data_IF_436979010719
#
_entry.id   IF_436979010719
#
_cell.length_a   1.000
_cell.length_b   1.000
_cell.length_c   1.000
_cell.angle_alpha   90.00
_cell.angle_beta   90.00
_cell.angle_gamma   90.00
#
_symmetry.space_group_name_H-M   'P 1'
#
loop_
_entity.id
_entity.type
_entity.pdbx_description
1 polymer ?
#
# COMPACT_ATOMS: atom_id res chain seq x y z
N UNK A 1 8.38 -35.47 20.85
CA UNK A 1 9.40 -35.64 19.44
C UNK A 1 10.48 -36.75 20.67
N UNK A 2 11.30 -36.08 20.86
CA UNK A 2 13.06 -36.82 21.28
C UNK A 2 12.62 -38.05 22.31
N UNK A 3 11.48 -37.85 22.87
CA UNK A 3 11.30 -38.24 24.51
C UNK A 3 10.51 -40.26 23.48
N UNK A 4 9.66 -39.44 23.09
CA UNK A 4 9.04 -40.77 22.30
C UNK A 4 9.78 -41.53 21.23
N UNK A 5 10.43 -41.04 20.38
CA UNK A 5 11.90 -41.77 19.87
C UNK A 5 13.09 -42.22 20.59
N UNK A 6 13.46 -41.74 21.19
CA UNK A 6 14.30 -42.64 22.27
C UNK A 6 14.30 -43.86 23.26
N UNK A 7 12.71 -43.61 24.01
CA UNK A 7 12.14 -44.63 24.10
C UNK A 7 11.81 -45.98 23.47
N UNK A 8 11.14 -45.29 22.10
CA UNK A 8 11.05 -46.25 21.15
C UNK A 8 11.74 -47.40 20.80
N UNK A 9 13.00 -46.35 20.91
CA UNK A 9 14.65 -47.33 20.09
C UNK A 9 14.95 -48.03 21.27
N UNK A 10 14.95 -47.70 22.50
CA UNK A 10 15.24 -48.07 23.41
C UNK A 10 14.71 -49.93 23.65
N UNK A 11 13.19 -49.77 23.41
CA UNK A 11 12.35 -50.90 23.34
C UNK A 11 13.18 -51.63 22.61
N UNK A 12 12.98 -51.19 21.10
CA UNK A 12 13.90 -51.96 19.68
C UNK A 12 14.98 -52.66 20.08
N UNK A 13 15.82 -52.74 20.65
CA UNK A 13 17.26 -52.62 21.14
C UNK A 13 16.98 -54.12 22.24
N UNK A 14 16.17 -53.88 23.23
CA UNK A 14 15.72 -54.62 24.12
C UNK A 14 15.29 -56.29 23.43
N UNK A 15 14.13 -56.20 22.26
CA UNK A 15 13.11 -56.81 22.49
C UNK A 15 13.84 -57.49 20.34
N UNK A 16 14.02 -56.49 19.82
CA UNK A 16 14.14 -57.01 18.36
C UNK A 16 15.52 -56.89 17.76
N UNK A 17 16.49 -56.17 18.47
CA UNK A 17 17.66 -55.99 17.70
C UNK A 17 18.30 -55.18 16.49
N UNK A 18 18.89 -55.19 16.10
CA UNK A 18 19.57 -54.84 14.64
C UNK A 18 19.27 -56.30 13.76
N UNK A 19 19.26 -56.10 12.64
CA UNK A 19 19.39 -56.89 11.09
C UNK A 19 20.87 -57.98 11.48
N UNK A 20 21.64 -57.42 12.11
CA UNK A 20 23.19 -58.44 12.40
C UNK A 20 22.46 -58.92 13.83
N UNK A 21 21.87 -58.50 14.84
CA UNK A 21 22.17 -59.36 16.17
C UNK A 21 20.48 -59.19 16.63
N UNK A 22 20.42 -60.10 17.45
CA UNK A 22 19.21 -60.01 18.18
C UNK A 22 19.44 -59.10 19.01
N UNK A 23 17.97 -59.53 20.07
CA UNK A 23 17.66 -58.28 20.79
C UNK A 23 18.05 -58.20 22.06
N UNK A 24 18.55 -57.93 23.03
CA UNK A 24 19.26 -58.02 24.51
C UNK A 24 18.71 -59.18 24.72
N UNK A 25 17.18 -59.45 24.89
CA UNK A 25 16.39 -60.55 25.68
C UNK A 25 16.83 -61.85 25.10
N UNK A 26 16.65 -61.42 23.77
CA UNK A 26 17.07 -63.30 22.85
C UNK A 26 18.47 -63.52 22.80
N UNK A 27 19.33 -62.54 23.33
CA UNK A 27 20.41 -62.68 23.52
C UNK A 27 20.65 -63.72 24.82
N UNK A 28 20.09 -63.25 25.61
CA UNK A 28 20.12 -63.96 27.13
C UNK A 28 19.23 -64.78 27.49
N UNK A 29 18.13 -65.28 26.26
CA UNK A 29 17.79 -66.57 26.29
C UNK A 29 18.71 -67.29 25.60
N UNK A 30 19.65 -67.35 24.56
CA UNK A 30 20.56 -68.12 24.01
C UNK A 30 21.63 -68.27 25.04
N UNK A 31 21.65 -67.59 25.65
CA UNK A 31 22.98 -67.88 26.89
C UNK A 31 22.35 -68.39 27.70
N UNK A 32 20.92 -68.39 28.20
CA UNK A 32 20.14 -69.34 29.08
C UNK A 32 20.34 -70.38 28.86
N UNK A 33 20.10 -71.25 27.38
CA UNK A 33 20.17 -72.24 27.28
C UNK A 33 21.10 -72.58 26.95
N UNK A 34 22.33 -72.26 27.04
CA UNK A 34 23.87 -72.91 26.37
C UNK A 34 24.15 -73.01 27.74
N UNK A 35 23.60 -72.20 29.20
CA UNK A 35 24.15 -72.55 30.59
C UNK A 35 23.26 -73.80 31.42
N UNK A 36 22.30 -73.94 30.72
CA UNK A 36 21.11 -75.21 30.95
C UNK A 36 21.89 -76.51 30.53
N UNK A 37 22.34 -76.50 29.40
CA UNK A 37 23.28 -77.64 28.80
C UNK A 37 24.32 -78.12 29.74
N UNK A 38 24.92 -76.86 29.80
CA UNK A 38 26.37 -76.75 30.91
C UNK A 38 26.61 -77.06 31.83
N UNK A 39 24.86 -76.70 32.65
CA UNK A 39 24.76 -77.08 33.86
C UNK A 39 24.72 -78.51 34.11
N UNK A 40 24.38 -79.37 33.38
CA UNK A 40 24.45 -80.59 33.24
C UNK A 40 25.34 -81.38 33.45
N UNK A 41 27.10 -80.61 32.70
CA UNK A 41 27.81 -81.34 32.98
C UNK A 41 28.97 -80.89 33.93
N UNK A 42 28.49 -79.73 34.35
CA UNK A 42 29.19 -78.90 35.11
C UNK A 42 28.81 -78.40 36.51
N UNK A 43 27.98 -78.62 37.39
CA UNK A 43 27.21 -78.45 38.31
C UNK A 43 27.56 -76.75 39.18
N UNK A 44 28.87 -76.62 38.84
CA UNK A 44 28.85 -75.53 39.34
C UNK A 44 28.32 -74.12 38.74
N UNK A 45 28.07 -74.49 37.33
CA UNK A 45 27.79 -73.58 36.58
C UNK A 45 25.94 -72.83 36.56
N UNK A 46 25.52 -73.75 37.35
CA UNK A 46 24.07 -73.30 37.84
C UNK A 46 23.43 -72.21 38.50
N UNK A 47 24.81 -71.73 39.35
CA UNK A 47 24.74 -70.06 39.70
C UNK A 47 24.42 -69.12 38.61
N UNK A 48 25.63 -69.06 37.50
CA UNK A 48 25.13 -68.57 36.66
C UNK A 48 24.29 -68.39 35.51
N UNK A 49 23.30 -69.75 35.48
CA UNK A 49 22.13 -69.57 34.84
C UNK A 49 21.35 -68.73 35.45
N UNK A 50 21.19 -69.15 36.88
CA UNK A 50 19.86 -68.73 38.11
C UNK A 50 20.45 -66.68 37.97
N UNK A 51 21.43 -66.31 37.86
CA UNK A 51 21.63 -65.36 37.31
C UNK A 51 21.61 -64.45 35.95
N UNK A 52 21.87 -65.63 34.67
CA UNK A 52 21.39 -64.30 33.64
C UNK A 52 20.06 -64.62 33.56
N UNK A 53 19.07 -66.04 34.13
CA UNK A 53 17.90 -65.61 34.19
C UNK A 53 17.00 -64.37 35.37
N UNK A 54 17.57 -64.02 35.81
CA UNK A 54 17.32 -63.34 37.08
C UNK A 54 17.56 -61.19 36.12
N UNK A 55 18.33 -61.72 35.67
CA UNK A 55 18.56 -60.38 34.66
C UNK A 55 18.14 -60.53 33.36
N UNK A 56 17.28 -61.25 33.08
CA UNK A 56 16.14 -61.39 31.50
C UNK A 56 15.37 -60.71 32.13
N UNK A 57 14.81 -61.08 33.37
CA UNK A 57 13.24 -61.21 34.24
C UNK A 57 13.20 -59.18 34.34
N UNK A 58 14.46 -59.23 35.17
CA UNK A 58 14.64 -57.79 34.93
C UNK A 58 14.82 -56.73 33.75
N UNK A 59 14.94 -56.87 32.98
CA UNK A 59 14.76 -56.01 31.57
C UNK A 59 13.69 -56.82 30.41
N UNK A 60 13.20 -57.58 31.20
CA UNK A 60 11.72 -57.48 30.46
C UNK A 60 11.09 -56.44 31.65
N UNK A 61 10.76 -56.70 32.58
CA UNK A 61 9.93 -55.79 33.69
C UNK A 61 10.18 -54.13 32.95
N UNK A 62 11.88 -53.91 32.93
CA UNK A 62 12.28 -52.37 32.47
C UNK A 62 10.92 -52.36 30.94
N UNK A 63 11.53 -53.34 30.28
CA UNK A 63 10.46 -53.21 29.03
C UNK A 63 9.02 -53.11 28.98
N UNK A 64 8.78 -53.61 29.87
CA UNK A 64 7.01 -53.12 30.43
C UNK A 64 7.16 -51.57 30.81
N UNK A 65 8.06 -51.47 31.14
CA UNK A 65 7.59 -50.33 31.87
C UNK A 65 7.55 -49.03 31.03
N UNK A 66 8.73 -49.51 30.25
CA UNK A 66 8.95 -48.56 28.87
C UNK A 66 7.99 -48.14 27.68
N UNK A 67 7.03 -49.38 27.38
CA UNK A 67 6.19 -50.36 26.97
C UNK A 67 4.90 -49.13 27.31
N UNK A 68 4.54 -49.52 28.64
CA UNK A 68 3.47 -48.72 29.41
C UNK A 68 3.91 -47.03 29.19
N UNK A 69 4.64 -46.48 29.22
CA UNK A 69 5.45 -45.12 29.44
C UNK A 69 4.93 -44.50 27.97
N UNK A 70 5.44 -45.68 26.70
CA UNK A 70 4.96 -45.04 25.70
C UNK A 70 3.89 -44.37 25.15
N UNK A 71 3.01 -45.40 25.95
CA UNK A 71 1.53 -45.43 25.77
C UNK A 71 0.99 -44.51 26.37
N UNK A 72 1.64 -43.85 27.02
CA UNK A 72 0.97 -42.67 28.20
C UNK A 72 1.32 -40.77 27.35
N UNK A 73 2.48 -41.14 26.38
CA UNK A 73 3.02 -39.95 25.19
C UNK A 73 1.95 -40.21 24.40
N UNK A 74 1.33 -38.93 24.57
CA UNK A 74 0.36 -38.25 23.30
C UNK A 74 1.49 -37.51 22.30
N UNK A 75 1.89 -38.39 21.53
CA UNK A 75 2.75 -37.56 20.53
C UNK A 75 1.83 -37.89 19.62
N UNK A 76 1.36 -36.70 18.64
CA UNK A 76 0.47 -36.51 16.97
C UNK A 76 1.39 -36.01 16.24
N UNK A 77 2.31 -36.55 15.55
CA UNK A 77 3.38 -35.82 14.53
C UNK A 77 2.02 -35.07 13.40
N UNK A 78 1.31 -35.89 13.25
CA UNK A 78 0.55 -34.98 11.82
C UNK A 78 -0.20 -33.39 12.87
N UNK A 79 -0.70 -33.16 14.18
CA UNK A 79 -0.82 -32.64 14.69
C UNK A 79 0.53 -31.17 14.72
N UNK A 80 1.78 -31.67 15.20
CA UNK A 80 2.90 -31.10 15.36
C UNK A 80 2.95 -30.34 13.53
N UNK A 81 2.89 -31.00 12.76
CA UNK A 81 2.97 -31.02 11.10
C UNK A 81 2.20 -29.17 10.75
N UNK A 82 0.85 -29.88 11.23
CA UNK A 82 -0.15 -28.61 11.04
C UNK A 82 0.32 -27.29 12.12
N UNK A 83 0.46 -26.93 13.38
CA UNK A 83 0.99 -26.17 13.89
C UNK A 83 2.31 -25.29 13.42
N UNK A 84 3.16 -26.37 12.83
CA UNK A 84 4.29 -25.65 11.86
C UNK A 84 4.08 -25.21 11.06
N UNK A 85 3.37 -25.62 10.25
CA UNK A 85 2.72 -24.92 8.90
C UNK A 85 2.13 -23.51 9.10
N UNK A 86 0.91 -23.66 10.44
CA UNK A 86 0.80 -22.40 10.19
C UNK A 86 1.76 -21.14 11.30
N UNK A 87 2.12 -21.95 11.68
CA UNK A 87 3.21 -20.75 12.01
C UNK A 87 4.10 -20.63 10.96
N UNK A 88 4.69 -20.85 9.96
CA UNK A 88 5.12 -20.62 8.86
C UNK A 88 4.36 -20.08 8.39
N UNK A 89 3.33 -20.27 8.31
CA UNK A 89 2.36 -19.07 7.06
C UNK A 89 2.62 -17.68 8.11
N UNK A 90 1.99 -17.49 9.57
CA UNK A 90 2.00 -16.12 9.87
C UNK A 90 3.18 -15.66 9.84
N UNK A 91 4.34 -16.23 9.82
CA UNK A 91 5.68 -15.80 10.08
C UNK A 91 5.54 -15.04 8.51
N UNK A 92 5.67 -15.81 7.52
CA UNK A 92 5.55 -15.31 6.00
C UNK A 92 4.98 -14.00 6.27
N UNK A 93 3.84 -14.10 6.36
CA UNK A 93 2.90 -12.77 6.62
C UNK A 93 3.50 -11.43 7.20
N UNK A 94 3.72 -11.81 8.70
CA UNK A 94 4.23 -10.75 9.48
C UNK A 94 5.97 -10.06 8.43
N UNK A 95 6.52 -10.76 7.83
CA UNK A 95 7.94 -10.35 7.32
C UNK A 95 7.34 -9.65 6.05
N UNK A 96 5.80 -9.59 5.61
CA UNK A 96 5.77 -8.87 4.25
C UNK A 96 4.90 -7.47 4.75
N UNK A 97 3.88 -7.95 5.83
CA UNK A 97 2.49 -7.04 6.52
C UNK A 97 2.72 -6.85 8.01
N UNK A 98 3.65 -6.84 8.67
CA UNK A 98 3.68 -6.64 10.10
C UNK A 98 4.09 -7.03 11.04
N UNK A 99 5.03 -6.34 12.15
CA UNK A 99 5.23 -7.30 12.70
C UNK A 99 4.46 -7.86 13.89
N UNK A 100 3.54 -7.70 13.62
CA UNK A 100 2.03 -8.42 14.44
C UNK A 100 1.34 -9.17 13.67
N UNK A 101 0.06 -9.84 14.88
CA UNK A 101 -1.12 -9.76 13.43
C UNK A 101 -2.14 -8.95 13.49
N UNK A 102 -2.34 -8.20 14.35
CA UNK A 102 -2.87 -6.85 14.45
C UNK A 102 -2.73 -5.70 13.40
N UNK A 103 -1.42 -5.40 12.98
CA UNK A 103 -0.39 -5.04 11.88
C UNK A 103 -1.16 -5.29 11.06
N UNK A 104 -0.82 -7.02 10.20
CA UNK A 104 -1.02 -7.62 9.65
C UNK A 104 -2.82 -6.73 8.52
N UNK A 105 -3.73 -7.41 9.47
CA UNK A 105 -5.00 -7.25 9.75
C UNK A 105 -5.28 -5.59 9.27
N UNK A 106 -4.68 -4.58 10.27
CA UNK A 106 -4.60 -3.68 9.86
C UNK A 106 -4.01 -3.16 8.29
N UNK A 107 -2.78 -4.02 7.86
CA UNK A 107 -2.41 -3.40 6.61
C UNK A 107 -3.32 -3.86 5.66
N UNK A 108 -4.38 -5.31 5.95
CA UNK A 108 -5.50 -5.65 4.85
C UNK A 108 -6.52 -4.75 5.06
N UNK A 109 -7.07 -4.29 5.95
CA UNK A 109 -7.84 -3.06 6.02
C UNK A 109 -7.55 -1.52 5.11
N UNK A 110 -6.64 -1.84 5.28
CA UNK A 110 -5.94 -0.34 4.14
C UNK A 110 -6.01 -0.59 2.75
N UNK A 111 -4.95 -1.95 2.57
CA UNK A 111 -5.44 -2.09 1.27
C UNK A 111 -6.84 -2.42 0.53
N UNK A 112 -7.53 -2.86 1.26
CA UNK A 112 -9.13 -3.29 0.76
C UNK A 112 -9.83 -1.31 0.65
N UNK A 113 -9.24 -0.60 1.48
CA UNK A 113 -9.88 0.84 1.32
C UNK A 113 -9.49 1.21 -0.13
N UNK A 114 -7.89 1.46 -0.35
CA UNK A 114 -7.42 1.62 -1.41
C UNK A 114 -7.75 0.83 -2.67
N UNK A 115 -8.26 -0.23 -2.71
CA UNK A 115 -8.40 -0.84 -4.35
C UNK A 115 -9.75 0.04 -4.06
N UNK A 116 -10.96 -0.60 -3.40
CA UNK A 116 -12.24 0.45 -3.49
C UNK A 116 -12.31 1.66 -3.97
N UNK A 117 -11.45 2.29 -3.62
CA UNK A 117 -11.38 3.76 -4.14
C UNK A 117 -10.67 3.53 -5.51
N UNK A 118 -9.46 2.69 -6.08
CA UNK A 118 -9.16 2.33 -7.46
C UNK A 118 -10.14 2.18 -8.34
N UNK A 119 -11.26 0.88 -7.68
CA UNK A 119 -12.38 0.90 -8.53
C UNK A 119 -13.02 1.50 -9.06
N UNK A 120 -13.16 2.86 -8.14
CA UNK A 120 -13.92 3.88 -8.26
C UNK A 120 -13.79 4.95 -9.24
N UNK A 121 -12.37 4.89 -9.11
CA UNK A 121 -11.46 5.95 -9.80
C UNK A 121 -12.40 6.82 -11.44
N UNK A 122 -12.70 5.77 -11.69
CA UNK A 122 -12.96 5.73 -13.40
C UNK A 122 -14.47 7.02 -13.49
N UNK A 123 -15.66 6.28 -12.47
CA UNK A 123 -16.72 7.10 -11.92
C UNK A 123 -16.54 8.33 -11.32
N UNK A 124 -15.44 8.60 -10.57
CA UNK A 124 -15.05 9.69 -9.75
C UNK A 124 -14.53 10.37 -10.46
N UNK A 125 -13.62 10.21 -11.61
CA UNK A 125 -13.01 10.93 -12.68
C UNK A 125 -14.10 11.63 -13.23
N UNK A 126 -14.95 11.12 -14.19
CA UNK A 126 -15.99 11.15 -14.66
C UNK A 126 -17.17 12.38 -14.14
N UNK A 127 -17.48 12.36 -12.64
CA UNK A 127 -18.03 13.13 -11.84
C UNK A 127 -17.26 14.31 -11.89
N UNK A 128 -16.08 14.44 -11.91
CA UNK A 128 -15.30 15.45 -11.25
C UNK A 128 -15.27 16.14 -12.57
N UNK A 129 -15.15 15.73 -13.66
CA UNK A 129 -14.68 16.43 -15.50
C UNK A 129 -16.33 16.59 -15.45
N UNK A 130 -17.50 16.11 -15.38
CA UNK A 130 -18.71 16.58 -15.88
C UNK A 130 -18.91 17.99 -14.48
N UNK A 131 -18.51 18.18 -13.47
CA UNK A 131 -18.45 19.24 -12.38
C UNK A 131 -17.96 19.91 -12.51
N UNK A 132 -16.38 20.00 -13.43
CA UNK A 132 -15.79 21.34 -13.93
C UNK A 132 -16.13 21.55 -15.31
N UNK A 133 -16.60 20.86 -15.65
CA UNK A 133 -17.32 21.37 -17.60
C UNK A 133 -18.77 22.59 -16.71
N UNK A 134 -19.23 21.67 -16.01
CA UNK A 134 -20.15 22.54 -15.71
C UNK A 134 -20.07 24.08 -15.15
N UNK A 135 -19.11 23.98 -14.46
CA UNK A 135 -18.33 25.18 -13.50
C UNK A 135 -17.27 25.97 -14.89
N UNK A 136 -17.07 25.37 -15.75
CA UNK A 136 -16.90 26.38 -16.68
C UNK A 136 -17.38 27.07 -17.78
N UNK A 137 -18.33 26.48 -17.69
CA UNK A 137 -20.03 26.61 -18.55
C UNK A 137 -20.62 27.84 -18.09
N UNK A 138 -20.49 28.07 -16.63
CA UNK A 138 -20.92 28.98 -16.07
C UNK A 138 -19.89 30.28 -15.48
N UNK A 139 -18.57 30.19 -15.43
CA UNK A 139 -17.98 30.89 -15.80
C UNK A 139 -17.29 31.96 -17.27
N UNK A 140 -17.43 30.49 -17.64
CA UNK A 140 -17.58 31.31 -19.36
C UNK A 140 -18.89 32.29 -19.81
N UNK A 141 -19.86 32.14 -19.67
CA UNK A 141 -20.95 32.82 -19.64
C UNK A 141 -20.94 34.10 -18.68
N UNK A 142 -20.80 34.00 -17.57
CA UNK A 142 -20.37 35.20 -16.68
C UNK A 142 -19.16 36.60 -17.67
N UNK A 143 -18.03 35.72 -18.18
CA UNK A 143 -17.29 36.63 -18.33
C UNK A 143 -17.46 36.95 -19.90
N UNK A 144 -18.58 36.17 -20.48
CA UNK A 144 -18.89 37.13 -22.19
C UNK A 144 -19.67 38.22 -21.47
N UNK A 145 -20.97 37.95 -20.44
CA UNK A 145 -21.58 39.10 -19.75
C UNK A 145 -20.64 39.93 -19.23
N UNK A 146 -19.79 40.31 -18.74
CA UNK A 146 -19.09 41.04 -18.52
C UNK A 146 -18.26 41.69 -19.76
N UNK A 147 -17.77 41.04 -20.63
CA UNK A 147 -17.16 41.44 -21.52
C UNK A 147 -17.70 42.60 -22.54
N UNK A 148 -19.57 42.26 -22.62
CA UNK A 148 -20.27 42.83 -23.35
C UNK A 148 -21.13 44.10 -22.52
N UNK A 149 -21.11 43.78 -21.42
CA UNK A 149 -20.99 45.29 -20.78
C UNK A 149 -20.11 46.21 -20.79
N UNK A 150 -18.64 45.90 -20.83
CA UNK A 150 -17.65 46.78 -20.93
C UNK A 150 -17.12 47.35 -22.51
N UNK A 151 -17.95 46.65 -23.69
CA UNK A 151 -17.35 46.95 -24.88
C UNK A 151 -19.27 48.08 -25.11
N UNK A 152 -20.50 47.80 -24.35
CA UNK A 152 -21.41 48.73 -24.38
C UNK A 152 -21.29 50.33 -24.19
N UNK A 153 -20.80 50.47 -23.14
CA UNK A 153 -20.15 51.45 -22.17
C UNK A 153 -19.18 52.39 -22.99
N UNK A 154 -17.90 51.48 -23.74
CA UNK A 154 -16.79 51.73 -24.03
C UNK A 154 -16.76 53.01 -25.11
N UNK A 155 -17.68 53.28 -25.58
CA UNK A 155 -17.65 54.49 -26.92
C UNK A 155 -18.15 55.66 -26.15
N UNK A 156 -19.24 55.79 -24.70
CA UNK A 156 -19.71 56.54 -24.18
C UNK A 156 -18.41 57.12 -22.88
N UNK A 157 -17.94 55.97 -22.42
CA UNK A 157 -16.67 56.30 -21.80
C UNK A 157 -14.97 57.29 -22.47
N UNK A 158 -15.19 56.62 -23.56
CA UNK A 158 -14.18 57.56 -24.43
C UNK A 158 -14.85 58.70 -24.78
N UNK A 159 -15.81 58.98 -25.11
CA UNK A 159 -16.57 60.50 -25.48
C UNK A 159 -16.55 61.02 -24.23
N UNK A 160 -16.64 60.72 -23.41
CA UNK A 160 -16.37 61.67 -21.78
C UNK A 160 -15.03 61.62 -21.44
N UNK A 161 -13.91 61.10 -21.78
CA UNK A 161 -12.51 61.14 -21.32
C UNK A 161 -12.16 61.97 -22.35
N UNK A 162 -12.79 62.30 -23.30
CA UNK A 162 -12.04 63.18 -24.51
C UNK A 162 -12.80 64.58 -24.38
N UNK A 163 -13.93 65.06 -23.75
CA UNK A 163 -14.05 65.97 -23.44
C UNK A 163 -13.84 66.59 -22.51
N UNK A 164 -13.19 65.97 -21.20
CA UNK A 164 -12.49 66.45 -20.33
C UNK A 164 -11.13 66.69 -20.35
N UNK A 165 -10.65 65.84 -21.23
CA UNK A 165 -9.06 66.48 -21.69
C UNK A 165 -9.46 67.76 -23.06
N UNK A 166 -10.37 68.22 -23.32
CA UNK A 166 -10.55 68.89 -23.85
C UNK A 166 -10.34 70.67 -23.41
N UNK A 167 -11.24 70.49 -22.12
CA UNK A 167 -11.58 71.05 -20.74
C UNK A 167 -10.02 71.81 -20.29
N UNK A 168 -9.13 70.59 -20.40
CA UNK A 168 -7.88 71.13 -19.91
C UNK A 168 -6.29 71.67 -20.73
N UNK A 169 -7.15 71.92 -22.02
CA UNK A 169 -6.46 72.67 -22.83
C UNK A 169 -5.73 71.49 -23.92
N UNK A 170 -6.35 69.77 -23.89
CA UNK A 170 -5.95 69.36 -24.81
C UNK A 170 -6.35 69.07 -26.12
N UNK A 171 -6.91 69.79 -26.82
CA UNK A 171 -8.23 70.14 -28.13
C UNK A 171 -7.77 68.99 -28.98
N UNK A 172 -6.68 67.94 -29.13
CA UNK A 172 -5.94 67.86 -30.58
C UNK A 172 -5.86 66.34 -29.55
N UNK A 173 -6.08 65.93 -28.34
CA UNK A 173 -6.05 64.55 -27.90
C UNK A 173 -7.05 63.55 -28.08
N UNK A 174 -6.58 62.29 -28.50
CA UNK A 174 -7.50 61.08 -28.93
C UNK A 174 -6.93 59.41 -27.64
N UNK A 175 -8.52 59.12 -27.44
CA UNK A 175 -8.52 58.62 -25.95
C UNK A 175 -8.95 57.22 -27.04
N UNK A 176 -8.33 56.12 -26.67
CA UNK A 176 -9.12 55.04 -26.32
C UNK A 176 -9.58 53.65 -25.53
N UNK A 177 -10.56 52.62 -25.28
CA UNK A 177 -9.97 52.14 -24.45
C UNK A 177 -9.75 50.36 -25.77
N UNK A 178 -8.63 50.06 -25.21
CA UNK A 178 -8.66 48.61 -26.10
C UNK A 178 -8.81 47.24 -25.18
N UNK A 179 -9.73 46.81 -25.71
CA UNK A 179 -10.16 45.03 -25.02
C UNK A 179 -9.75 44.09 -25.76
N UNK A 180 -8.75 43.58 -25.42
CA UNK A 180 -8.52 41.93 -26.19
C UNK A 180 -8.62 41.56 -24.79
N UNK A 181 -8.52 39.73 -25.64
CA UNK A 181 -8.46 38.63 -24.81
C UNK A 181 -6.70 38.02 -24.95
N UNK A 182 -6.51 37.64 -24.10
CA UNK A 182 -5.43 36.93 -23.54
C UNK A 182 -5.57 35.20 -24.11
N UNK A 183 -4.72 34.38 -24.45
CA UNK A 183 -4.75 33.22 -25.58
C UNK A 183 -4.38 32.38 -24.53
N UNK A 184 -5.44 30.91 -23.87
CA UNK A 184 -5.04 30.32 -22.79
C UNK A 184 -5.77 28.92 -22.36
N UNK A 185 -5.90 28.42 -21.54
CA UNK A 185 -6.58 27.02 -21.05
C UNK A 185 -7.83 27.02 -20.21
N UNK A 186 -8.12 28.22 -20.14
CA UNK A 186 -9.65 28.04 -19.07
C UNK A 186 -10.82 27.94 -19.88
N UNK A 187 -10.91 28.82 -20.71
CA UNK A 187 -12.33 29.28 -21.45
C UNK A 187 -12.20 29.13 -22.35
N UNK A 188 -13.34 27.71 -23.26
CA UNK A 188 -13.80 27.42 -24.38
C UNK A 188 -14.72 28.27 -25.42
N UNK A 189 -14.07 29.52 -25.94
CA UNK A 189 -15.06 29.80 -26.80
C UNK A 189 -16.19 29.50 -27.57
N UNK A 190 -17.67 29.55 -28.14
CA UNK A 190 -18.63 28.38 -29.14
C UNK A 190 -17.90 28.53 -29.79
N UNK A 191 -17.26 29.55 -31.04
CA UNK A 191 -16.73 29.64 -32.46
C UNK A 191 -15.10 29.89 -32.21
N UNK A 192 -13.94 30.09 -31.28
CA UNK A 192 -13.17 31.10 -30.90
C UNK A 192 -11.95 30.06 -30.45
N UNK A 193 -10.54 30.82 -29.91
CA UNK A 193 -9.56 30.12 -29.36
C UNK A 193 -10.45 29.88 -27.96
N UNK A 194 -9.41 29.09 -27.23
CA UNK A 194 -9.28 29.51 -25.62
C UNK A 194 -8.57 30.39 -24.93
N UNK A 195 -9.47 31.22 -24.11
CA UNK A 195 -9.21 32.24 -23.78
C UNK A 195 -8.79 31.97 -21.95
N UNK A 196 -8.04 32.74 -21.73
CA UNK A 196 -7.35 32.52 -20.21
C UNK A 196 -8.17 33.55 -19.32
N UNK A 197 -8.73 33.07 -18.53
CA UNK A 197 -9.72 33.60 -17.53
C UNK A 197 -8.75 34.55 -16.29
N UNK A 198 -9.27 35.89 -16.42
CA UNK A 198 -8.47 36.71 -15.49
C UNK A 198 -9.18 36.94 -14.13
N UNK A 199 -8.55 37.13 -13.10
CA UNK A 199 -9.53 37.57 -11.90
C UNK A 199 -10.35 38.79 -12.09
N UNK A 200 -10.19 39.74 -13.33
CA UNK A 200 -11.03 40.71 -13.74
C UNK A 200 -11.77 40.24 -14.92
N UNK A 201 -11.88 38.85 -15.68
CA UNK A 201 -12.63 38.33 -16.55
C UNK A 201 -11.80 37.63 -17.41
N UNK A 202 -12.60 37.82 -18.53
CA UNK A 202 -11.77 37.90 -19.73
C UNK A 202 -11.19 38.39 -20.79
N UNK A 203 -11.45 40.07 -20.45
CA UNK A 203 -10.62 40.97 -21.01
C UNK A 203 -9.52 41.72 -19.99
N UNK A 204 -8.45 41.76 -21.49
CA UNK A 204 -7.67 42.53 -20.96
C UNK A 204 -7.98 44.01 -21.20
N UNK A 205 -8.32 44.94 -20.24
CA UNK A 205 -7.96 45.94 -20.97
C UNK A 205 -7.17 47.23 -20.71
N UNK A 206 -6.79 48.06 -21.65
CA UNK A 206 -5.69 49.04 -21.75
C UNK A 206 -6.06 50.41 -22.25
N UNK A 207 -5.86 51.39 -21.47
CA UNK A 207 -6.27 53.05 -21.88
C UNK A 207 -5.03 53.54 -22.95
N UNK A 208 -5.39 53.87 -24.46
CA UNK A 208 -4.59 54.02 -24.78
C UNK A 208 -4.69 55.62 -25.32
N UNK A 209 -3.60 56.73 -25.47
CA UNK A 209 -3.37 58.18 -25.62
C UNK A 209 -2.51 58.62 -26.59
N UNK A 210 -3.12 59.53 -27.49
CA UNK A 210 -2.33 60.23 -28.11
C UNK A 210 -2.69 61.89 -27.83
N UNK A 211 -1.70 62.87 -27.58
CA UNK A 211 -1.47 64.00 -26.70
C UNK A 211 -1.99 65.30 -28.48
N UNK A 212 -1.36 64.95 -29.16
CA UNK A 212 -0.97 66.07 -30.33
C UNK A 212 -1.32 64.96 -31.77
N UNK A 213 -1.86 65.93 -33.11
CA UNK A 213 -2.69 65.59 -33.87
C UNK A 213 -1.29 64.66 -34.63
N UNK A 214 -1.59 63.25 -35.22
CA UNK A 214 -0.98 62.38 -35.97
C UNK A 214 0.43 61.55 -35.26
N UNK A 215 0.16 61.71 -34.04
CA UNK A 215 0.82 60.69 -33.16
C UNK A 215 0.02 59.41 -33.16
N UNK A 216 0.46 58.23 -32.62
CA UNK A 216 -0.25 57.00 -32.71
C UNK A 216 0.00 56.81 -31.36
N UNK A 217 -1.70 56.43 -31.41
CA UNK A 217 -2.41 55.67 -30.12
C UNK A 217 -1.08 55.34 -29.20
N UNK A 218 -0.87 55.25 -27.86
CA UNK A 218 0.21 54.85 -27.04
C UNK A 218 -0.60 54.19 -25.51
N UNK A 219 -0.31 53.25 -25.01
CA UNK A 219 -0.97 52.85 -23.56
C UNK A 219 -0.29 54.03 -22.70
N UNK A 220 -1.08 54.69 -22.14
CA UNK A 220 -1.28 55.86 -21.12
C UNK A 220 0.17 55.65 -20.00
N UNK A 221 0.18 54.61 -19.69
CA UNK A 221 0.93 54.58 -18.63
C UNK A 221 2.51 54.29 -19.34
N UNK A 222 2.89 54.49 -20.43
CA UNK A 222 4.06 54.71 -21.20
C UNK A 222 4.61 56.08 -21.97
N UNK A 223 3.10 56.94 -21.79
CA UNK A 223 3.41 58.13 -22.69
C UNK A 223 3.22 58.94 -21.14
N UNK A 224 3.25 58.87 -20.45
CA UNK A 224 2.72 60.25 -19.73
C UNK A 224 4.09 60.60 -18.85
N UNK A 225 4.59 61.72 -18.47
CA UNK A 225 5.61 62.37 -17.87
C UNK A 225 4.74 63.18 -16.22
N UNK A 226 5.14 63.34 -15.51
CA UNK A 226 4.93 63.35 -14.06
C UNK A 226 3.57 64.21 -14.01
N UNK A 227 3.80 65.56 -15.04
CA UNK A 227 2.76 66.35 -14.87
C UNK A 227 1.44 65.88 -15.54
N UNK A 228 1.29 65.27 -16.46
CA UNK A 228 0.19 65.01 -17.52
C UNK A 228 -0.74 63.43 -16.62
N UNK A 229 0.23 63.04 -15.95
CA UNK A 229 -0.29 61.56 -15.45
C UNK A 229 -1.19 62.10 -14.00
N UNK A 230 -0.75 63.55 -13.64
CA UNK A 230 -1.61 63.83 -12.32
C UNK A 230 -2.78 64.72 -12.94
N UNK A 231 -3.00 65.22 -14.54
CA UNK A 231 -4.40 65.92 -14.60
C UNK A 231 -5.00 64.55 -15.29
#
# INVERSE_FOLDING_TARGET
EKLFLLVNQSLAWLKEGEESAPGALDGLDQVAKNLEDLSQIDEKLGGCLETVMGCRYQLEDVARELRSYVEGIVFDPSRLEMVESRLAEIHALKRKYGDSIEDILSFLENIKGEIKILENYQSRLEEIEGALDKERRAARDLALSLSQARRSIKEEFERKVIRELKDLNLNDASFQVSITHERGEDLLMEDGPWVSLLPHGMDKIEFLISTNVGEPLKPLAKVASGGEISR
#
